data_IF_602862234512
#
_entry.id   IF_602862234512
#
_cell.length_a   1.000
_cell.length_b   1.000
_cell.length_c   1.000
_cell.angle_alpha   90.00
_cell.angle_beta   90.00
_cell.angle_gamma   90.00
#
_symmetry.space_group_name_H-M   'P 1'
#
loop_
_entity.id
_entity.type
_entity.pdbx_description
1 polymer ?
#
# COMPACT_ATOMS: atom_id res chain seq x y z
N UNK A 1 7.06 21.82 -18.72
CA UNK A 1 7.82 21.24 -17.91
C UNK A 1 8.73 19.84 -18.55
N UNK A 2 9.75 19.73 -18.33
CA UNK A 2 10.31 18.27 -18.81
C UNK A 2 10.64 17.87 -17.41
N UNK A 3 10.07 16.42 -16.54
CA UNK A 3 9.94 15.84 -15.77
C UNK A 3 10.12 14.71 -15.22
N UNK A 4 11.85 14.49 -15.07
CA UNK A 4 12.13 13.34 -15.05
C UNK A 4 12.02 12.71 -13.31
N UNK A 5 12.14 11.36 -13.22
CA UNK A 5 12.17 10.65 -12.20
C UNK A 5 13.43 10.57 -12.12
N UNK A 6 13.85 10.26 -10.60
CA UNK A 6 15.01 9.85 -9.83
C UNK A 6 15.29 8.61 -9.94
N UNK A 7 16.74 8.56 -10.11
CA UNK A 7 16.76 6.98 -10.53
C UNK A 7 17.35 6.08 -9.15
N UNK A 8 17.35 6.77 -8.03
CA UNK A 8 17.66 5.69 -6.87
C UNK A 8 16.65 4.84 -5.78
N UNK A 9 15.56 5.15 -6.43
CA UNK A 9 14.48 4.31 -5.51
C UNK A 9 14.32 2.41 -5.69
N UNK A 10 14.23 2.21 -4.20
CA UNK A 10 13.90 0.73 -4.23
C UNK A 10 12.99 0.49 -4.22
N UNK A 11 11.87 0.14 -4.60
CA UNK A 11 10.49 -0.73 -3.98
C UNK A 11 10.61 -1.62 -2.99
N UNK A 12 10.66 -1.38 -1.69
CA UNK A 12 10.37 -2.24 -0.35
C UNK A 12 9.33 -3.24 -0.54
N UNK A 13 8.32 -2.51 -1.38
CA UNK A 13 6.98 -3.43 -1.26
C UNK A 13 7.34 -4.36 -2.55
N UNK A 14 8.03 -4.81 -3.03
CA UNK A 14 8.64 -6.07 -3.12
C UNK A 14 9.37 -7.28 -2.87
N UNK A 15 9.63 -6.44 -0.97
CA UNK A 15 9.69 -7.65 -0.29
C UNK A 15 9.38 -8.74 0.62
N UNK A 16 9.77 -9.74 1.14
CA UNK A 16 9.49 -10.28 2.34
C UNK A 16 10.22 -10.13 3.30
N UNK A 17 9.78 -10.52 4.22
CA UNK A 17 10.51 -10.37 5.58
C UNK A 17 11.08 -11.97 6.15
N UNK A 18 12.09 -12.64 6.13
CA UNK A 18 12.53 -13.58 6.69
C UNK A 18 12.88 -13.71 8.15
N UNK A 19 12.55 -14.90 8.90
CA UNK A 19 13.37 -14.67 10.33
C UNK A 19 14.12 -15.35 10.87
N UNK A 20 15.02 -15.10 11.38
CA UNK A 20 16.41 -16.29 11.78
C UNK A 20 16.38 -15.72 13.14
N UNK A 21 16.59 -16.62 14.59
CA UNK A 21 17.07 -16.43 15.55
C UNK A 21 16.46 -14.69 15.93
N UNK A 22 15.34 -14.73 15.83
CA UNK A 22 15.06 -13.35 16.62
C UNK A 22 15.14 -12.18 15.76
N UNK A 23 16.24 -12.66 14.36
CA UNK A 23 16.03 -11.25 13.55
C UNK A 23 15.90 -10.97 12.36
N UNK A 24 15.03 -10.35 12.38
CA UNK A 24 14.25 -10.31 10.92
C UNK A 24 15.19 -9.44 9.54
N UNK A 25 15.19 -10.61 8.33
CA UNK A 25 15.91 -10.18 6.90
C UNK A 25 14.88 -9.86 5.94
N UNK A 26 14.91 -8.57 5.49
CA UNK A 26 14.37 -8.09 4.38
C UNK A 26 14.78 -8.65 2.99
N UNK A 27 14.25 -9.61 2.50
CA UNK A 27 14.66 -10.18 1.04
C UNK A 27 13.38 -9.63 -0.02
N UNK A 28 13.88 -10.05 -1.19
CA UNK A 28 13.28 -10.19 -2.37
C UNK A 28 11.86 -10.60 -2.30
N UNK A 29 10.72 -10.14 -2.55
CA UNK A 29 9.70 -11.38 -2.47
C UNK A 29 9.59 -12.79 -3.67
N UNK A 30 10.39 -12.99 -4.33
CA UNK A 30 10.82 -13.62 -5.33
C UNK A 30 11.99 -14.78 -4.63
N UNK A 31 12.96 -14.41 -3.33
CA UNK A 31 13.44 -15.22 -3.14
C UNK A 31 13.46 -16.69 -2.29
N UNK A 32 14.12 -17.43 -2.77
CA UNK A 32 13.62 -19.02 -3.20
C UNK A 32 13.90 -19.32 -1.78
N UNK A 33 13.14 -20.83 -2.08
CA UNK A 33 13.52 -21.62 -0.11
C UNK A 33 15.26 -21.60 0.04
N UNK A 34 15.85 -22.56 -1.03
CA UNK A 34 17.03 -22.12 -1.43
C UNK A 34 17.64 -21.47 -0.75
N UNK A 35 17.44 -20.53 -1.47
CA UNK A 35 18.28 -18.82 -0.96
C UNK A 35 17.87 -18.56 0.39
N UNK A 36 16.92 -18.73 0.88
CA UNK A 36 16.67 -18.23 2.68
C UNK A 36 17.38 -19.49 3.34
N UNK A 37 17.84 -21.17 2.61
CA UNK A 37 18.01 -21.99 3.68
C UNK A 37 19.81 -21.55 3.56
N UNK A 38 20.40 -21.17 2.78
CA UNK A 38 21.76 -20.81 2.24
C UNK A 38 22.21 -19.33 3.19
N UNK A 39 21.14 -18.13 3.09
CA UNK A 39 21.40 -16.98 3.62
C UNK A 39 21.43 -17.28 5.50
N UNK A 40 19.87 -17.98 5.66
CA UNK A 40 19.82 -18.55 7.31
C UNK A 40 21.42 -19.31 7.78
N UNK A 41 21.31 -19.91 7.13
CA UNK A 41 22.93 -21.13 7.40
C UNK A 41 24.36 -19.96 7.80
N UNK A 42 24.69 -19.07 6.38
CA UNK A 42 25.36 -18.12 7.06
C UNK A 42 25.27 -17.35 8.06
N UNK A 43 24.28 -17.13 8.02
CA UNK A 43 24.02 -16.37 9.84
C UNK A 43 24.15 -16.82 10.77
N UNK A 44 23.47 -17.89 10.81
CA UNK A 44 23.42 -19.00 11.64
C UNK A 44 24.98 -19.47 12.01
N UNK A 45 26.19 -19.30 11.05
CA UNK A 45 27.41 -20.08 11.42
C UNK A 45 28.31 -18.32 12.17
N UNK A 46 27.78 -17.28 11.61
CA UNK A 46 28.40 -16.39 12.50
C UNK A 46 27.91 -15.98 13.54
N UNK A 47 26.61 -16.54 14.01
CA UNK A 47 25.91 -16.34 15.27
C UNK A 47 26.72 -17.69 16.66
N UNK A 48 26.71 -18.48 16.08
CA UNK A 48 27.10 -19.76 16.77
C UNK A 48 28.97 -19.83 16.92
N UNK A 49 29.12 -19.06 15.96
CA UNK A 49 31.30 -19.00 15.90
C UNK A 49 31.37 -19.96 15.10
N UNK A 50 30.85 -20.74 14.32
CA UNK A 50 31.09 -21.46 13.49
C UNK A 50 31.75 -21.08 12.52
N UNK A 51 32.79 -21.67 11.89
CA UNK A 51 34.22 -21.61 10.93
C UNK A 51 33.72 -22.18 9.76
N UNK A 52 32.99 -23.05 9.39
CA UNK A 52 32.30 -23.36 8.16
C UNK A 52 30.40 -23.28 7.78
N UNK A 53 30.22 -22.47 6.92
CA UNK A 53 28.69 -22.27 6.57
C UNK A 53 28.10 -24.30 5.26
N UNK A 54 29.25 -24.97 5.00
CA UNK A 54 28.90 -25.77 4.85
C UNK A 54 28.72 -27.34 6.15
N UNK A 55 28.96 -27.21 7.13
CA UNK A 55 29.22 -27.89 8.12
C UNK A 55 27.67 -27.45 8.86
N UNK A 56 27.75 -25.96 8.51
CA UNK A 56 26.44 -25.51 9.50
C UNK A 56 25.14 -26.52 8.67
N UNK A 57 25.07 -25.70 7.04
CA UNK A 57 24.02 -26.53 6.23
C UNK A 57 23.78 -28.32 6.82
N UNK A 58 24.59 -28.69 6.56
CA UNK A 58 24.72 -30.09 7.03
C UNK A 58 23.97 -30.70 8.00
N UNK A 59 24.47 -29.88 9.58
CA UNK A 59 24.29 -30.10 10.86
C UNK A 59 22.69 -29.76 11.10
N UNK A 60 22.53 -28.39 10.72
CA UNK A 60 21.37 -28.11 11.18
C UNK A 60 20.21 -27.37 9.88
N UNK A 61 20.55 -27.80 8.87
CA UNK A 61 19.61 -27.47 7.62
C UNK A 61 19.24 -28.11 6.67
N UNK A 62 19.47 -29.46 7.03
CA UNK A 62 19.56 -30.80 6.01
C UNK A 62 18.48 -31.26 5.44
N UNK A 63 17.15 -30.91 6.46
CA UNK A 63 16.07 -31.19 6.04
C UNK A 63 14.84 -29.72 6.08
N UNK A 64 15.44 -28.83 5.93
CA UNK A 64 15.22 -27.37 6.05
C UNK A 64 14.07 -27.09 4.91
N UNK A 65 13.87 -27.97 3.54
CA UNK A 65 12.95 -27.29 3.05
C UNK A 65 11.79 -28.64 3.28
N UNK A 66 12.14 -29.62 3.23
CA UNK A 66 10.79 -30.23 3.93
C UNK A 66 10.11 -29.93 5.03
N UNK A 67 10.86 -29.22 6.24
CA UNK A 67 10.48 -28.61 7.40
C UNK A 67 9.42 -27.37 6.92
N UNK A 68 9.77 -26.46 6.29
CA UNK A 68 9.45 -25.49 5.81
C UNK A 68 8.19 -25.70 4.73
N UNK A 69 8.27 -26.67 4.27
CA UNK A 69 6.69 -26.89 3.30
C UNK A 69 5.82 -27.93 4.46
N UNK A 70 5.99 -28.13 5.35
CA UNK A 70 5.33 -29.10 6.12
C UNK A 70 4.68 -27.83 7.79
N UNK A 71 5.29 -27.03 7.48
CA UNK A 71 5.25 -25.45 8.21
C UNK A 71 4.09 -24.56 7.42
N UNK A 72 4.46 -24.43 6.20
CA UNK A 72 3.56 -23.76 5.50
C UNK A 72 2.00 -24.22 5.08
N UNK A 73 2.14 -25.95 5.33
CA UNK A 73 0.78 -26.46 4.99
C UNK A 73 0.29 -26.40 6.29
N UNK A 74 0.75 -26.59 7.54
CA UNK A 74 -0.09 -26.60 8.91
C UNK A 74 -0.11 -24.89 9.14
N UNK A 75 0.60 -24.02 8.31
CA UNK A 75 -0.17 -22.58 8.62
C UNK A 75 -1.53 -21.92 8.20
N UNK A 76 -1.81 -22.50 6.55
CA UNK A 76 -2.38 -22.44 5.88
C UNK A 76 -3.99 -22.09 6.37
N UNK A 77 -4.27 -22.46 7.81
CA UNK A 77 -5.52 -22.53 8.63
C UNK A 77 -5.87 -21.25 9.24
N UNK A 78 -4.57 -21.09 10.03
CA UNK A 78 -4.18 -20.03 10.31
C UNK A 78 -4.78 -18.28 10.02
N UNK A 79 -5.13 -17.76 11.00
CA UNK A 79 -6.08 -16.27 10.31
C UNK A 79 -5.48 -15.98 9.99
N UNK A 80 -4.20 -15.39 10.98
CA UNK A 80 -2.54 -14.11 10.58
C UNK A 80 -2.64 -14.56 9.39
N UNK A 81 -2.15 -16.01 8.59
CA UNK A 81 -1.99 -16.31 7.70
C UNK A 81 -2.87 -16.05 6.28
N UNK A 82 -4.29 -16.00 6.70
CA UNK A 82 -5.40 -16.13 5.87
C UNK A 82 -5.48 -14.40 5.46
N UNK A 83 -5.18 -13.53 6.45
CA UNK A 83 -4.90 -12.05 6.49
C UNK A 83 -3.83 -11.69 5.17
N UNK A 84 -2.97 -12.12 5.75
CA UNK A 84 -1.36 -11.89 5.24
C UNK A 84 -1.28 -12.11 3.63
N UNK A 85 -1.94 -13.88 2.95
CA UNK A 85 -2.41 -14.06 1.75
C UNK A 85 -3.37 -12.91 1.53
N UNK A 86 -4.41 -12.43 1.98
CA UNK A 86 -5.42 -11.27 1.76
C UNK A 86 -4.54 -10.38 1.25
N UNK A 87 -4.06 -9.55 2.52
CA UNK A 87 -2.97 -8.28 2.51
C UNK A 87 -2.16 -8.42 0.83
N UNK A 88 -1.75 -9.53 0.68
CA UNK A 88 -0.65 -9.70 -0.62
C UNK A 88 -1.50 -10.23 -1.64
N UNK A 89 -2.35 -10.24 -2.05
CA UNK A 89 -3.39 -10.35 -3.15
C UNK A 89 -3.82 -8.81 -3.20
N UNK A 90 -4.45 -7.70 -2.49
CA UNK A 90 -4.64 -6.29 -2.52
C UNK A 90 -3.18 -5.41 -3.10
N UNK A 91 -2.30 -5.92 -2.64
CA UNK A 91 -0.82 -4.99 -2.53
C UNK A 91 -0.06 -5.26 -3.90
N UNK A 92 -0.89 -6.43 -4.35
CA UNK A 92 -0.24 -7.02 -6.01
C UNK A 92 -1.27 -6.75 -7.04
N UNK A 93 -2.62 -6.54 -6.80
CA UNK A 93 -3.30 -5.63 -7.38
C UNK A 93 -2.78 -4.00 -7.51
N UNK A 94 -2.64 -3.73 -6.35
CA UNK A 94 -2.38 -2.27 -6.26
C UNK A 94 -1.28 -1.75 -6.82
N UNK A 95 -0.21 -2.50 -7.35
CA UNK A 95 1.31 -2.10 -7.80
C UNK A 95 0.71 -2.37 -9.42
N UNK A 96 -0.14 -3.43 -9.53
CA UNK A 96 0.14 -3.69 -11.29
C UNK A 96 -0.98 -2.34 -11.69
N UNK A 97 -2.20 -1.90 -11.33
CA UNK A 97 -2.84 -1.30 -11.27
C UNK A 97 -2.08 0.76 -11.62
N UNK A 98 -1.62 1.02 -10.59
CA UNK A 98 -0.61 1.98 -10.30
C UNK A 98 0.30 2.02 -11.05
N UNK A 99 1.23 1.32 -11.37
CA UNK A 99 1.99 1.05 -12.52
C UNK A 99 1.65 1.07 -13.32
N UNK A 100 0.72 0.76 -14.32
CA UNK A 100 0.32 1.23 -15.36
C UNK A 100 -0.10 2.01 -15.72
N UNK A 101 -0.78 2.87 -14.69
CA UNK A 101 -1.27 4.49 -14.53
C UNK A 101 -0.12 5.29 -14.51
N UNK A 102 1.32 4.91 -14.21
CA UNK A 102 2.72 5.97 -14.20
C UNK A 102 3.17 5.66 -15.32
N UNK A 103 3.27 4.47 -15.63
CA UNK A 103 3.97 4.24 -16.89
C UNK A 103 2.64 5.44 -18.34
N UNK A 104 1.36 6.03 -18.21
CA UNK A 104 1.22 6.41 -18.76
C UNK A 104 1.54 7.87 -18.78
N UNK A 105 1.62 8.27 -17.48
CA UNK A 105 1.95 9.65 -17.00
C UNK A 105 3.40 10.00 -17.54
N UNK A 106 4.36 8.75 -17.09
CA UNK A 106 5.55 9.12 -17.39
C UNK A 106 5.91 9.64 -19.32
N UNK A 107 4.75 8.90 -20.20
CA UNK A 107 5.01 9.48 -21.29
C UNK A 107 4.42 10.89 -22.02
N UNK A 108 4.07 11.27 -20.55
CA UNK A 108 2.96 12.59 -20.76
C UNK A 108 4.44 13.93 -21.02
N UNK A 109 4.31 14.28 -21.70
CA UNK A 109 5.20 15.82 -21.51
C UNK A 109 4.12 17.02 -21.59
N UNK A 110 4.78 17.94 -20.47
CA UNK A 110 3.93 18.63 -19.89
C UNK A 110 4.38 20.12 -20.29
N UNK A 111 5.32 20.25 -21.13
CA UNK A 111 5.88 21.34 -21.82
C UNK A 111 4.98 22.74 -22.27
N UNK A 112 3.61 21.93 -23.11
CA UNK A 112 2.62 23.18 -23.92
C UNK A 112 1.68 23.36 -23.17
N UNK A 113 1.29 22.27 -21.91
CA UNK A 113 -0.35 22.37 -20.72
C UNK A 113 0.05 23.42 -20.09
N UNK A 114 -1.07 23.79 -19.94
CA UNK A 114 -1.29 24.90 -18.57
C UNK A 114 -0.35 24.73 -17.24
N UNK A 115 -0.23 25.49 -16.59
CA UNK A 115 0.85 25.41 -15.72
C UNK A 115 -0.19 24.50 -14.67
N UNK A 116 -1.60 24.69 -14.19
CA UNK A 116 -2.25 24.01 -13.57
C UNK A 116 -2.23 21.87 -13.62
N UNK A 117 -1.76 21.91 -15.23
CA UNK A 117 -1.80 20.74 -15.82
C UNK A 117 -0.53 19.76 -15.47
N UNK A 118 0.42 20.79 -15.54
CA UNK A 118 1.79 20.87 -14.93
C UNK A 118 2.17 20.17 -13.25
N UNK A 119 1.70 21.06 -13.07
CA UNK A 119 1.52 20.73 -11.23
C UNK A 119 0.32 19.29 -10.89
N UNK A 120 -0.08 19.13 -11.32
CA UNK A 120 -1.38 17.98 -11.80
C UNK A 120 0.12 17.06 -12.18
N UNK A 121 0.65 17.06 -13.18
CA UNK A 121 1.68 15.93 -13.39
C UNK A 121 2.61 15.75 -12.16
N UNK A 122 3.25 16.88 -11.70
CA UNK A 122 3.67 16.65 -10.51
C UNK A 122 3.66 16.02 -9.27
N UNK A 123 2.55 16.32 -8.86
CA UNK A 123 1.51 15.50 -7.86
C UNK A 123 1.19 14.50 -7.97
N UNK A 124 1.01 13.83 -8.96
CA UNK A 124 0.68 12.29 -9.46
C UNK A 124 1.95 11.62 -9.90
N UNK A 125 2.86 12.22 -10.06
CA UNK A 125 4.72 11.40 -10.08
C UNK A 125 5.17 11.33 -8.66
N UNK A 126 4.81 12.07 -7.85
CA UNK A 126 5.47 12.21 -5.86
C UNK A 126 4.55 11.21 -5.64
N UNK A 127 2.99 11.15 -5.90
CA UNK A 127 2.42 9.93 -5.14
C UNK A 127 3.27 8.86 -4.88
N UNK A 128 3.70 8.14 -6.10
CA UNK A 128 4.95 6.88 -6.29
C UNK A 128 5.28 6.78 -5.36
N UNK A 129 6.45 7.24 -4.31
CA UNK A 129 6.82 6.97 -3.05
C UNK A 129 5.74 6.58 -2.22
N UNK A 130 4.60 7.34 -2.19
CA UNK A 130 3.77 7.50 -1.08
C UNK A 130 2.76 5.82 -1.20
N UNK A 131 2.22 5.11 -2.31
CA UNK A 131 1.95 4.28 -2.44
C UNK A 131 2.87 2.78 -2.32
N UNK A 132 4.80 3.58 -2.34
CA UNK A 132 5.53 2.35 -1.97
C UNK A 132 5.50 2.17 -1.17
N UNK A 133 5.71 3.27 -0.28
CA UNK A 133 5.72 3.30 1.17
C UNK A 133 4.52 2.75 2.15
N UNK A 134 3.70 2.80 2.01
CA UNK A 134 2.23 2.65 1.98
C UNK A 134 2.38 0.57 1.90
N UNK A 135 2.79 0.48 0.58
CA UNK A 135 2.94 -1.35 0.81
C UNK A 135 3.50 -1.72 1.80
N UNK A 136 5.12 -1.25 1.95
CA UNK A 136 5.91 -1.70 3.09
C UNK A 136 5.00 -1.84 4.29
N UNK A 137 4.75 -0.32 4.93
CA UNK A 137 4.19 -0.57 5.97
C UNK A 137 3.12 -1.30 5.85
N UNK A 138 2.11 -1.65 5.44
CA UNK A 138 1.13 -2.43 5.41
C UNK A 138 1.45 -4.00 5.74
N UNK A 139 2.94 -4.53 4.55
CA UNK A 139 3.29 -5.73 5.03
C UNK A 139 3.93 -6.16 6.58
N UNK A 140 4.54 -4.92 6.70
CA UNK A 140 5.03 -4.76 8.17
C UNK A 140 4.47 -4.50 9.98
N UNK A 141 3.28 -4.76 9.55
CA UNK A 141 1.92 -4.03 10.40
C UNK A 141 1.75 -3.30 10.99
N UNK A 142 2.30 -2.00 10.59
CA UNK A 142 2.82 -0.50 10.89
C UNK A 142 1.02 0.45 10.40
N UNK A 143 0.30 -0.21 10.52
CA UNK A 143 -1.42 -0.16 10.20
C UNK A 143 -1.52 1.84 10.81
N UNK A 144 -1.08 2.34 11.75
CA UNK A 144 -0.92 3.53 12.68
C UNK A 144 -0.71 4.70 11.39
N UNK A 145 0.61 4.48 11.16
CA UNK A 145 1.40 5.16 10.19
C UNK A 145 0.95 4.95 8.42
N UNK A 146 -0.09 4.00 8.48
CA UNK A 146 -0.23 3.73 7.28
C UNK A 146 -1.48 4.31 6.99
N UNK A 147 -2.00 4.46 7.95
CA UNK A 147 -3.66 5.66 8.13
C UNK A 147 -2.90 7.47 7.94
N UNK A 148 -1.67 7.65 7.91
CA UNK A 148 -1.50 9.19 7.99
C UNK A 148 -1.21 9.21 6.40
N UNK A 149 -0.41 8.34 5.81
CA UNK A 149 0.06 8.61 4.55
C UNK A 149 -1.21 8.36 3.53
N UNK A 150 -1.65 7.10 3.81
CA UNK A 150 -3.34 7.16 3.00
C UNK A 150 -4.15 8.96 3.22
N UNK A 151 -4.02 9.42 4.06
CA UNK A 151 -4.93 10.21 4.39
C UNK A 151 -3.90 11.28 3.97
N UNK A 152 -2.76 11.74 3.44
CA UNK A 152 -1.79 12.90 3.07
C UNK A 152 -2.14 12.60 1.42
N UNK A 153 -1.92 11.32 0.95
CA UNK A 153 -2.41 10.49 -0.26
C UNK A 153 -3.93 11.09 -1.01
N UNK A 154 -5.01 11.15 0.21
CA UNK A 154 -6.31 11.77 0.06
C UNK A 154 -6.31 12.99 -0.75
N UNK A 155 -5.31 13.72 0.53
CA UNK A 155 -5.44 15.40 0.44
C UNK A 155 -4.76 15.79 -0.78
N UNK A 156 -3.55 15.09 -1.27
CA UNK A 156 -2.86 15.38 -2.95
C UNK A 156 -3.60 15.26 -3.84
N UNK A 157 -4.45 14.09 -4.40
CA UNK A 157 -5.54 13.92 -4.86
C UNK A 157 -6.37 15.00 -5.09
N UNK A 158 -7.03 15.34 -3.94
CA UNK A 158 -8.24 16.03 -3.93
C UNK A 158 -7.96 17.80 -4.46
N UNK A 159 -6.31 18.13 -3.84
CA UNK A 159 -5.87 19.19 -4.36
C UNK A 159 -5.90 19.38 -5.91
N UNK A 160 -4.79 18.16 -6.66
CA UNK A 160 -4.40 18.23 -8.00
C UNK A 160 -5.57 18.44 -8.48
N UNK A 161 -6.89 17.45 -8.00
CA UNK A 161 -8.68 17.78 -8.77
C UNK A 161 -9.01 18.93 -8.79
N UNK A 162 -8.58 19.94 -7.51
CA UNK A 162 -9.39 21.27 -7.05
C UNK A 162 -8.37 22.32 -8.56
N UNK A 163 -6.96 21.74 -8.56
CA UNK A 163 -6.47 22.98 -9.07
C UNK A 163 -6.58 22.80 -10.49
N UNK A 164 -6.46 21.47 -11.17
CA UNK A 164 -7.02 21.46 -12.75
C UNK A 164 -7.96 21.87 -13.33
N UNK A 165 -8.91 22.75 -12.62
CA UNK A 165 -9.58 23.82 -13.13
C UNK A 165 -9.86 25.29 -13.03
N UNK A 166 -8.18 25.31 -12.28
CA UNK A 166 -7.96 26.54 -12.57
C UNK A 166 -6.83 27.73 -13.59
N UNK A 167 -6.29 28.38 -13.60
CA UNK A 167 -5.56 29.20 -14.69
C UNK A 167 -3.80 28.95 -13.93
N UNK A 168 -4.01 29.44 -12.70
CA UNK A 168 -3.00 30.33 -12.50
C UNK A 168 -2.74 29.63 -10.88
N UNK A 169 -1.13 29.94 -10.45
CA UNK A 169 -1.19 29.39 -8.68
C UNK A 169 -1.34 29.73 -7.80
N UNK A 170 -2.09 31.43 -8.11
CA UNK A 170 -2.23 32.53 -6.98
C UNK A 170 -3.53 31.56 -6.66
N UNK A 171 -4.62 31.14 -7.32
CA UNK A 171 -5.60 30.21 -6.73
C UNK A 171 -5.78 29.35 -6.04
N UNK A 172 -4.44 28.54 -6.11
CA UNK A 172 -4.11 27.51 -5.15
C UNK A 172 -4.56 27.67 -3.41
N UNK A 173 -5.43 26.73 -3.51
CA UNK A 173 -6.28 26.74 -2.11
C UNK A 173 -5.05 25.59 -0.97
N UNK A 174 -5.45 25.64 -0.27
CA UNK A 174 -4.97 24.69 1.15
C UNK A 174 -5.71 22.85 1.14
N UNK A 175 -4.50 21.78 0.89
CA UNK A 175 -5.16 20.84 0.27
C UNK A 175 -6.04 20.42 1.20
N UNK A 176 -6.37 20.58 2.76
CA UNK A 176 -7.29 20.14 3.37
C UNK A 176 -8.81 20.98 3.08
N UNK A 177 -8.59 22.09 2.62
CA UNK A 177 -9.97 22.56 2.02
C UNK A 177 -10.25 21.82 0.51
N UNK A 178 -9.63 21.45 -0.02
CA UNK A 178 -9.78 20.94 -1.48
C UNK A 178 -11.27 19.12 -1.45
N UNK A 179 -11.26 19.07 -0.70
CA UNK A 179 -11.33 17.62 -0.15
C UNK A 179 -13.03 17.87 -0.05
N UNK A 180 -13.78 18.86 -0.31
CA UNK A 180 -14.99 19.90 -0.37
C UNK A 180 -15.44 19.46 -2.04
N UNK A 181 -14.50 20.11 -2.45
CA UNK A 181 -14.50 20.16 -4.05
C UNK A 181 -14.08 18.74 -4.70
N UNK A 182 -13.93 17.62 -4.15
CA UNK A 182 -13.84 16.17 -4.65
C UNK A 182 -15.18 15.71 -4.52
N UNK A 183 -16.04 16.15 -3.19
CA UNK A 183 -17.03 15.35 -3.09
C UNK A 183 -18.32 15.33 -4.44
N UNK A 184 -17.88 16.56 -5.21
CA UNK A 184 -18.94 16.23 -6.37
C UNK A 184 -18.77 15.63 -7.50
N UNK A 185 -17.73 14.76 -7.88
CA UNK A 185 -16.79 14.02 -8.47
C UNK A 185 -16.85 12.97 -7.75
N UNK A 186 -16.37 12.55 -6.89
CA UNK A 186 -16.26 11.16 -5.94
C UNK A 186 -17.30 11.64 -4.55
N UNK A 187 -18.20 11.27 -4.47
CA UNK A 187 -19.19 12.04 -3.49
C UNK A 187 -18.96 11.10 -2.20
N UNK A 188 -17.89 10.22 -1.72
CA UNK A 188 -17.82 9.24 -0.94
C UNK A 188 -16.31 9.63 0.31
N UNK A 189 -15.79 10.55 -0.58
CA UNK A 189 -14.42 11.09 -0.75
C UNK A 189 -14.31 11.83 1.15
N UNK A 190 -15.55 12.57 1.21
CA UNK A 190 -15.74 13.36 2.41
C UNK A 190 -15.87 12.19 3.55
N UNK A 191 -16.69 11.57 3.31
CA UNK A 191 -16.90 10.45 4.82
C UNK A 191 -15.56 9.16 4.71
N UNK A 192 -14.98 8.94 3.96
CA UNK A 192 -13.63 8.60 3.87
C UNK A 192 -12.24 9.71 4.74
N UNK A 193 -12.17 11.03 4.14
CA UNK A 193 -11.68 11.71 4.85
C UNK A 193 -12.09 11.88 6.54
N UNK A 194 -12.79 12.06 7.14
CA UNK A 194 -13.68 11.98 8.19
C UNK A 194 -12.92 10.35 9.30
N UNK A 195 -13.08 9.23 8.12
CA UNK A 195 -12.66 7.74 8.90
C UNK A 195 -11.41 7.66 8.76
N UNK A 196 -10.37 8.67 7.77
CA UNK A 196 -9.16 8.34 7.61
C UNK A 196 -8.65 9.36 9.30
N UNK A 197 -8.95 10.49 9.66
CA UNK A 197 -8.98 11.70 10.44
C UNK A 197 -9.15 11.02 11.97
N UNK A 198 -10.08 10.45 11.92
CA UNK A 198 -10.41 9.72 13.35
C UNK A 198 -9.49 8.38 13.75
N UNK A 199 -8.55 8.37 12.69
CA UNK A 199 -7.57 6.84 12.93
C UNK A 199 -6.29 7.28 12.91
N UNK A 200 -6.50 8.38 12.30
CA UNK A 200 -4.65 9.48 12.77
C UNK A 200 -4.64 10.06 13.84
N UNK A 201 -5.46 10.40 14.34
CA UNK A 201 -5.47 11.41 15.79
C UNK A 201 -5.75 10.21 17.11
N UNK A 202 -4.46 9.96 18.00
CA UNK A 202 -4.94 9.13 19.23
C UNK A 202 -6.04 10.03 20.47
N UNK A 203 -7.02 9.29 20.01
CA UNK A 203 -8.03 10.20 21.10
C UNK A 203 -8.34 8.78 21.95
N UNK A 204 -9.61 8.87 22.57
CA UNK A 204 -10.44 7.88 23.35
C UNK A 204 -10.56 6.84 22.55
N UNK A 205 -11.24 6.91 21.86
CA UNK A 205 -11.67 5.74 20.85
C UNK A 205 -10.37 5.14 19.84
N UNK A 206 -9.58 5.68 19.78
CA UNK A 206 -8.33 5.08 19.65
C UNK A 206 -7.09 3.86 20.25
N UNK A 207 -7.29 4.16 21.62
CA UNK A 207 -6.98 3.48 22.72
C UNK A 207 -7.05 2.54 22.56
N UNK A 208 -8.21 2.09 22.10
CA UNK A 208 -9.21 0.49 22.21
C UNK A 208 -8.64 -0.40 21.25
N UNK A 209 -8.06 0.41 19.72
CA UNK A 209 -7.00 -0.13 19.10
C UNK A 209 -5.54 -0.85 19.31
N UNK A 210 -5.06 -0.01 20.04
CA UNK A 210 -3.46 -0.14 20.14
C UNK A 210 -3.12 -0.31 21.74
N UNK A 211 -4.27 -0.62 22.54
CA UNK A 211 -4.25 -1.45 24.14
C UNK A 211 -5.28 -2.22 24.41
N UNK A 212 -4.98 -3.31 25.30
CA UNK A 212 -5.84 -4.04 25.43
C UNK A 212 -5.39 -4.35 27.14
N UNK A 213 -6.15 -5.29 28.22
CA UNK A 213 -5.73 -5.85 28.92
C UNK A 213 -5.63 -7.50 28.84
N UNK A 214 -4.36 -8.21 29.33
CA UNK A 214 -4.47 -9.49 29.12
C UNK A 214 -5.19 -10.51 29.96
N UNK A 215 -5.36 -11.64 29.86
CA UNK A 215 -6.12 -12.75 30.95
C UNK A 215 -5.43 -12.52 32.17
N UNK A 216 -3.70 -12.35 32.54
CA UNK A 216 -3.60 -11.70 34.34
C UNK A 216 -3.83 -10.31 34.57
N UNK A 217 -4.26 -9.42 33.68
CA UNK A 217 -4.43 -8.28 34.19
C UNK A 217 -3.75 -7.60 33.64
N UNK A 218 -2.13 -7.50 33.12
CA UNK A 218 -1.41 -6.97 32.68
C UNK A 218 -1.56 -5.96 31.37
N UNK A 219 -1.31 -4.99 31.40
CA UNK A 219 -1.60 -3.50 30.36
C UNK A 219 -0.56 -3.90 29.20
N UNK A 220 -1.27 -4.71 27.54
CA UNK A 220 -0.54 -4.89 26.74
C UNK A 220 -0.57 -3.73 25.33
N UNK A 221 0.46 -3.49 24.98
CA UNK A 221 0.35 -2.53 23.44
C UNK A 221 0.56 -3.48 21.98
N UNK A 222 -0.40 -3.03 20.78
CA UNK A 222 -0.53 -3.55 19.79
C UNK A 222 0.49 -2.69 19.07
N UNK A 223 1.85 -2.83 19.01
CA UNK A 223 2.67 -2.21 18.15
C UNK A 223 2.58 -2.55 16.72
N UNK A 224 2.06 -3.55 16.34
CA UNK A 224 1.47 -3.79 14.77
C UNK A 224 0.59 -5.25 14.93
N UNK A 225 0.06 -4.87 13.62
CA UNK A 225 -1.15 -5.96 13.45
C UNK A 225 -1.59 -5.99 12.21
N UNK A 226 -1.85 -7.88 11.51
CA UNK A 226 -2.41 -7.75 10.35
C UNK A 226 -3.83 -7.81 10.07
N UNK A 227 -4.59 -7.64 11.27
CA UNK A 227 -5.87 -7.58 11.07
C UNK A 227 -6.14 -6.13 10.59
N UNK A 228 -5.42 -5.09 11.61
CA UNK A 228 -5.86 -3.80 11.11
C UNK A 228 -5.30 -3.46 9.89
N UNK A 229 -3.92 -4.05 9.32
CA UNK A 229 -2.75 -4.03 8.26
C UNK A 229 -4.25 -4.37 6.78
N UNK A 230 -4.97 -5.47 6.90
CA UNK A 230 -6.06 -6.01 6.20
C UNK A 230 -6.82 -4.54 5.75
N UNK A 231 -7.40 -3.52 6.96
CA UNK A 231 -8.01 -2.36 6.38
C UNK A 231 -7.12 -1.33 6.22
N UNK A 232 -6.23 -0.91 6.23
CA UNK A 232 -5.67 -0.24 5.42
C UNK A 232 -4.93 -0.29 4.03
N UNK A 233 -5.19 -1.59 3.60
CA UNK A 233 -4.78 -2.33 2.81
C UNK A 233 -5.95 -1.94 1.83
N UNK A 234 -6.88 -2.43 2.09
CA UNK A 234 -8.34 -1.73 1.92
C UNK A 234 -8.15 -0.24 1.93
N UNK A 235 -8.15 0.72 2.25
CA UNK A 235 -7.84 2.60 2.15
C UNK A 235 -7.16 2.22 1.38
N UNK A 236 -5.91 1.59 0.99
CA UNK A 236 -4.93 2.48 0.25
C UNK A 236 -5.63 1.62 -0.73
N UNK A 237 -6.97 0.60 -1.21
CA UNK A 237 -7.36 0.41 -2.70
C UNK A 237 -8.13 1.63 -2.85
N UNK A 238 -8.98 1.96 -2.12
CA UNK A 238 -9.86 3.34 -2.09
C UNK A 238 -9.00 4.28 -2.82
N UNK A 239 -8.02 4.56 -2.02
CA UNK A 239 -7.06 5.97 -2.49
C UNK A 239 -6.62 5.58 -4.05
N UNK A 240 -6.12 4.38 -4.27
CA UNK A 240 -5.72 3.79 -5.90
C UNK A 240 -7.00 3.83 -6.68
N UNK A 241 -8.44 3.89 -6.10
CA UNK A 241 -9.69 4.17 -7.11
C UNK A 241 -9.88 5.57 -7.33
N UNK A 242 -9.54 6.50 -6.44
CA UNK A 242 -9.39 8.02 -6.19
C UNK A 242 -8.57 8.38 -7.11
N UNK A 243 -7.12 7.97 -7.22
CA UNK A 243 -6.36 8.15 -8.32
C UNK A 243 -6.32 8.22 -9.59
N UNK A 244 -7.14 6.74 -9.83
CA UNK A 244 -6.97 6.41 -11.20
C UNK A 244 -8.18 7.27 -11.41
N UNK A 245 -9.39 7.29 -10.88
CA UNK A 245 -10.48 8.11 -11.30
C UNK A 245 -10.18 9.68 -11.69
N UNK A 246 -9.81 10.86 -10.50
CA UNK A 246 -9.07 11.95 -10.89
C UNK A 246 -8.22 11.86 -11.80
N UNK A 247 -7.14 11.14 -11.94
CA UNK A 247 -6.25 11.18 -13.33
C UNK A 247 -7.35 10.69 -14.66
N UNK A 248 -7.66 10.48 -14.58
CA UNK A 248 -8.38 10.05 -16.50
C UNK A 248 -9.35 11.40 -15.98
N UNK A 249 -9.80 12.17 -15.07
CA UNK A 249 -10.19 13.04 -15.47
C UNK A 249 -9.40 14.59 -15.94
N UNK A 250 -8.42 14.59 -15.09
CA UNK A 250 -7.18 15.75 -15.32
C UNK A 250 -6.40 15.65 -16.20
N UNK A 251 -6.28 14.40 -16.98
CA UNK A 251 -5.65 14.16 -17.90
C UNK A 251 -6.16 13.39 -19.25
N UNK A 252 -7.65 13.77 -19.53
CA UNK A 252 -8.91 13.35 -20.42
C UNK A 252 -8.33 13.59 -21.83
N UNK A 253 -7.58 14.71 -22.38
CA UNK A 253 -7.12 14.88 -23.65
C UNK A 253 -6.28 14.41 -23.99
N UNK A 254 -5.42 13.29 -22.89
CA UNK A 254 -4.19 12.98 -23.30
C UNK A 254 -4.37 11.50 -23.45
N UNK A 255 -5.69 11.05 -23.14
CA UNK A 255 -6.23 9.20 -22.85
C UNK A 255 -7.36 9.08 -23.91
N UNK A 256 -7.06 8.02 -24.82
CA UNK A 256 -7.70 7.96 -25.99
C UNK A 256 -8.94 7.01 -25.47
N UNK A 257 -8.97 6.77 -24.17
CA UNK A 257 -10.07 5.16 -23.93
C UNK A 257 -10.26 5.38 -22.15
N UNK A 258 -11.22 5.58 -21.71
CA UNK A 258 -11.73 6.09 -19.95
C UNK A 258 -11.47 4.24 -20.10
N UNK A 259 -11.21 4.41 -18.47
CA UNK A 259 -11.31 2.83 -17.41
C UNK A 259 -12.03 3.33 -16.45
N UNK A 260 -11.95 3.64 -15.66
CA UNK A 260 -12.60 4.40 -14.53
C UNK A 260 -13.55 5.36 -14.17
N UNK A 261 -13.60 6.39 -15.71
CA UNK A 261 -14.61 7.27 -15.92
C UNK A 261 -15.58 6.53 -16.69
N UNK A 262 -16.81 7.20 -17.08
CA UNK A 262 -17.54 7.05 -18.16
C UNK A 262 -17.09 8.33 -18.86
N UNK A 263 -17.29 9.50 -18.18
CA UNK A 263 -16.83 10.76 -18.62
C UNK A 263 -16.62 11.97 -17.83
N UNK A 264 -16.77 13.16 -17.87
CA UNK A 264 -16.01 13.89 -17.11
C UNK A 264 -16.64 13.89 -15.60
N UNK A 265 -17.56 13.79 -15.45
CA UNK A 265 -18.77 13.56 -14.37
C UNK A 265 -19.21 12.54 -13.73
N UNK A 266 -19.28 11.23 -14.34
CA UNK A 266 -19.82 10.25 -14.19
C UNK A 266 -18.62 9.21 -13.76
N UNK A 267 -18.26 8.59 -12.92
CA UNK A 267 -17.62 6.99 -13.02
C UNK A 267 -18.24 5.80 -13.15
N UNK A 268 -17.25 5.23 -13.71
CA UNK A 268 -17.64 4.17 -14.24
C UNK A 268 -17.39 2.87 -13.06
N UNK A 269 -18.98 2.19 -13.23
CA UNK A 269 -19.75 1.30 -12.41
C UNK A 269 -18.87 -0.36 -12.40
N UNK A 270 -18.42 -0.23 -13.61
CA UNK A 270 -17.83 -1.51 -14.56
C UNK A 270 -16.00 -1.27 -13.92
N UNK A 271 -15.45 -0.17 -13.36
CA UNK A 271 -13.93 -0.23 -12.92
C UNK A 271 -12.99 -1.19 -12.18
N UNK A 272 -12.73 -1.49 -12.65
CA UNK A 272 -11.81 -2.96 -12.24
C UNK A 272 -11.74 -2.80 -10.67
N UNK A 273 -10.99 -1.40 -9.87
CA UNK A 273 -10.86 -1.53 -8.48
C UNK A 273 -11.97 -1.86 -7.74
N UNK A 274 -13.16 -1.18 -8.11
CA UNK A 274 -14.35 -1.37 -7.78
C UNK A 274 -15.04 -2.88 -7.14
N UNK A 275 -14.46 -3.71 -8.91
CA UNK A 275 -14.84 -5.14 -8.70
C UNK A 275 -14.20 -5.46 -7.86
N UNK A 276 -12.93 -5.36 -8.21
CA UNK A 276 -12.10 -6.03 -6.95
C UNK A 276 -12.04 -5.93 -5.67
N UNK A 277 -12.80 -4.37 -4.98
CA UNK A 277 -13.11 -4.19 -4.11
C UNK A 277 -14.27 -4.96 -3.23
N UNK A 278 -15.23 -5.50 -3.95
CA UNK A 278 -16.13 -6.17 -3.91
C UNK A 278 -15.87 -7.78 -3.73
N UNK A 279 -14.87 -8.24 -4.31
CA UNK A 279 -14.38 -9.47 -4.48
C UNK A 279 -13.60 -10.00 -3.11
N UNK A 280 -12.81 -8.71 -2.72
CA UNK A 280 -12.10 -9.07 -1.57
C UNK A 280 -12.76 -8.79 -0.24
N UNK A 281 -13.71 -7.68 -0.31
CA UNK A 281 -14.63 -7.34 0.72
C UNK A 281 -15.67 -9.29 0.89
N UNK A 282 -16.03 -9.96 -0.16
CA UNK A 282 -16.56 -11.50 0.29
C UNK A 282 -15.64 -12.31 0.66
N UNK A 283 -14.34 -11.96 0.13
CA UNK A 283 -13.02 -12.99 1.11
C UNK A 283 -13.08 -12.84 2.32
N UNK A 284 -12.86 -11.81 2.75
CA UNK A 284 -12.95 -10.92 3.95
C UNK A 284 -14.01 -11.16 5.27
N UNK A 285 -15.36 -11.38 4.56
CA UNK A 285 -16.29 -11.40 4.75
C UNK A 285 -16.55 -13.38 5.61
N UNK A 286 -15.68 -13.97 4.74
CA UNK A 286 -15.60 -15.38 4.75
C UNK A 286 -14.19 -15.81 5.95
N UNK A 287 -13.50 -14.84 5.77
CA UNK A 287 -12.30 -15.28 6.82
C UNK A 287 -12.94 -15.19 8.30
N UNK A 288 -13.73 -14.00 8.51
CA UNK A 288 -14.53 -13.68 10.01
C UNK A 288 -15.95 -13.90 10.17
N UNK A 289 -16.25 -15.53 9.56
CA UNK A 289 -17.20 -16.15 9.94
C UNK A 289 -17.06 -17.09 10.94
#
# INVERSE_FOLDING_TARGET
MNINQDRFSVDFGETKTIWNYGIPIIVPVNFSIEQEKYLKAALTTIQYGNVSVDNTLKTYFKDFEKNEKIRFSNSKDNINYKYDSLINEILKFQKQTFEKMSRKLLKYNFVDDSESISFCGLIFKRLISSFDASRNLIKQGFYFETYSLIRQMLEQIAFAYNISGKDNFEEFISPTKCISSLKDFYPYSGKFYGLLSSKTHIDKSQIERFFYVDENGEGQIILRSLQYSMETAVDLLIILDLYCCVFEYIFKDKISKYQFIENETTLNEKRITRVFYHQIFEKYRTINK
#
